data_IF_764367176778
#
_entry.id   IF_764367176778
#
_cell.length_a   1.000
_cell.length_b   1.000
_cell.length_c   1.000
_cell.angle_alpha   90.00
_cell.angle_beta   90.00
_cell.angle_gamma   90.00
#
_symmetry.space_group_name_H-M   'P 1'
#
loop_
_entity.id
_entity.type
_entity.pdbx_description
1 polymer ?
#
# COMPACT_ATOMS: atom_id res chain seq x y z
N UNK A 1 -24.15 28.67 -17.99
CA UNK A 1 -24.58 28.74 -16.54
C UNK A 1 -24.21 27.41 -15.93
N UNK A 2 -22.61 26.68 -15.84
CA UNK A 2 -22.30 25.69 -15.05
C UNK A 2 -22.96 26.08 -13.46
N UNK A 3 -23.96 25.16 -13.05
CA UNK A 3 -24.70 24.77 -11.56
C UNK A 3 -23.56 24.96 -10.75
N UNK A 4 -23.13 25.65 -9.95
CA UNK A 4 -22.18 24.69 -8.68
C UNK A 4 -22.94 23.92 -7.69
N UNK A 5 -23.10 22.50 -7.77
CA UNK A 5 -23.80 21.77 -7.30
C UNK A 5 -22.87 21.16 -6.40
N UNK A 6 -22.64 21.87 -5.10
CA UNK A 6 -22.48 21.40 -3.92
C UNK A 6 -22.76 20.08 -3.61
N UNK A 7 -22.07 18.75 -3.83
CA UNK A 7 -22.32 17.31 -3.51
C UNK A 7 -22.25 17.80 -1.82
N UNK A 8 -22.76 17.23 -1.14
CA UNK A 8 -22.90 16.61 0.11
C UNK A 8 -21.60 15.46 0.43
N UNK A 9 -20.95 15.92 1.33
CA UNK A 9 -20.20 14.39 1.59
C UNK A 9 -20.41 14.49 3.26
N UNK A 10 -19.93 13.37 3.79
CA UNK A 10 -20.79 13.06 5.41
C UNK A 10 -19.09 13.55 5.59
N UNK A 11 -19.12 14.39 6.72
CA UNK A 11 -17.62 14.49 7.52
C UNK A 11 -16.70 13.58 8.30
N UNK A 12 -17.37 12.25 8.00
CA UNK A 12 -16.41 10.77 8.48
C UNK A 12 -15.40 10.92 7.26
N UNK A 13 -15.74 10.97 6.00
CA UNK A 13 -15.45 10.89 4.73
C UNK A 13 -14.20 11.59 4.82
N UNK A 14 -14.40 12.93 4.79
CA UNK A 14 -13.83 14.65 4.79
C UNK A 14 -12.64 13.72 5.95
N UNK A 15 -13.28 13.77 6.92
CA UNK A 15 -12.14 13.53 7.83
C UNK A 15 -11.03 12.74 7.76
N UNK A 16 -11.22 11.48 7.07
CA UNK A 16 -10.63 10.21 6.61
C UNK A 16 -9.87 10.55 5.72
N UNK A 17 -9.79 11.34 4.46
CA UNK A 17 -9.24 11.83 3.71
C UNK A 17 -8.39 13.09 3.93
N UNK A 18 -8.74 13.56 5.00
CA UNK A 18 -8.11 14.79 5.43
C UNK A 18 -6.58 14.38 6.46
N UNK A 19 -7.37 13.01 6.71
CA UNK A 19 -5.95 12.59 7.76
C UNK A 19 -5.32 11.23 7.14
N UNK A 20 -5.89 11.16 5.85
CA UNK A 20 -4.60 10.16 4.60
C UNK A 20 -3.77 11.02 4.28
N UNK A 21 -4.11 12.28 3.65
CA UNK A 21 -3.58 12.66 3.25
C UNK A 21 -2.69 13.63 3.97
N UNK A 22 -2.51 13.97 5.46
CA UNK A 22 -1.98 14.83 6.24
C UNK A 22 -0.81 13.14 6.77
N UNK A 23 -1.03 12.39 6.45
CA UNK A 23 -0.20 10.89 6.74
C UNK A 23 0.73 10.61 5.64
N UNK A 24 -0.01 10.98 4.74
CA UNK A 24 1.43 10.65 3.23
C UNK A 24 2.26 12.23 3.14
N UNK A 25 1.90 13.17 3.41
CA UNK A 25 2.43 14.52 3.39
C UNK A 25 3.53 14.31 4.54
N UNK A 26 2.62 13.73 5.93
CA UNK A 26 4.07 13.99 7.02
C UNK A 26 5.32 12.69 6.32
N UNK A 27 4.62 11.62 6.72
CA UNK A 27 5.74 10.47 5.96
C UNK A 27 6.71 10.79 4.89
N UNK A 28 6.19 11.67 3.81
CA UNK A 28 6.68 12.25 2.62
C UNK A 28 8.04 12.84 3.03
N UNK A 29 7.43 14.37 3.90
CA UNK A 29 8.08 15.08 3.99
C UNK A 29 9.36 14.82 5.60
N UNK A 30 8.87 14.22 6.34
CA UNK A 30 9.48 14.85 7.97
C UNK A 30 10.10 12.99 8.32
N UNK A 31 10.14 11.52 7.41
CA UNK A 31 10.69 10.90 7.25
C UNK A 31 11.99 10.45 6.71
N UNK A 32 13.11 10.12 7.28
CA UNK A 32 13.90 9.83 5.70
C UNK A 32 14.10 8.49 5.48
N UNK A 33 13.16 7.25 6.08
CA UNK A 33 13.70 5.84 5.99
C UNK A 33 13.78 5.52 4.13
N UNK A 34 14.75 5.47 3.56
CA UNK A 34 14.84 4.73 2.60
C UNK A 34 15.75 5.70 1.35
N UNK A 35 16.09 7.11 2.37
CA UNK A 35 16.28 8.58 1.66
C UNK A 35 14.99 9.25 1.37
N UNK A 36 16.16 11.05 1.37
CA UNK A 36 14.61 11.83 1.19
C UNK A 36 14.32 12.13 -0.25
N UNK A 37 15.11 11.99 -1.16
CA UNK A 37 14.69 12.24 -2.63
C UNK A 37 14.19 10.84 -3.58
N UNK A 38 13.44 9.71 -3.12
CA UNK A 38 13.08 8.54 -3.57
C UNK A 38 11.91 8.49 -3.70
N UNK A 39 11.06 9.46 -3.00
CA UNK A 39 9.67 9.51 -3.14
C UNK A 39 8.79 8.95 -4.35
N UNK A 40 9.39 9.52 -5.40
CA UNK A 40 8.60 9.24 -6.89
C UNK A 40 9.09 8.07 -7.66
N UNK A 41 10.19 7.44 -7.07
CA UNK A 41 10.52 6.03 -7.61
C UNK A 41 9.67 4.69 -6.80
N UNK A 42 9.09 3.54 -7.67
CA UNK A 42 8.84 3.09 -6.97
C UNK A 42 9.50 1.42 -6.81
N UNK A 43 10.90 1.56 -6.98
CA UNK A 43 11.63 0.90 -5.70
C UNK A 43 12.70 1.67 -4.81
N UNK A 44 12.11 1.04 -3.92
CA UNK A 44 13.50 1.96 -2.75
C UNK A 44 14.48 1.03 -2.20
N UNK A 45 15.57 1.21 -1.71
CA UNK A 45 16.75 0.43 -0.87
C UNK A 45 17.28 1.00 0.22
N UNK A 46 18.14 0.42 1.06
CA UNK A 46 18.41 1.18 2.16
C UNK A 46 19.34 -0.22 2.88
N UNK A 47 20.36 -0.47 3.75
CA UNK A 47 21.08 -1.08 4.43
C UNK A 47 20.43 -1.53 5.80
N UNK A 48 20.10 -2.40 6.05
CA UNK A 48 19.83 -3.00 7.42
C UNK A 48 21.14 -3.95 8.23
N UNK A 49 22.00 -3.30 9.10
CA UNK A 49 23.02 -3.94 9.42
C UNK A 49 24.31 -3.65 7.77
N UNK A 50 24.63 -5.00 7.66
CA UNK A 50 25.20 -5.36 6.76
C UNK A 50 24.32 -6.25 5.97
N UNK A 51 22.91 -5.97 5.14
CA UNK A 51 21.92 -6.50 4.58
C UNK A 51 21.53 -5.25 3.94
N UNK A 52 21.22 -5.57 2.53
CA UNK A 52 20.14 -4.39 1.59
C UNK A 52 18.91 -4.68 1.61
N UNK A 53 18.38 -3.70 2.36
CA UNK A 53 16.77 -3.83 2.21
C UNK A 53 16.12 -3.34 1.49
N UNK A 54 15.38 -4.19 0.41
CA UNK A 54 14.35 -3.57 -1.20
C UNK A 54 13.48 -3.69 -0.94
N UNK A 55 12.68 -2.49 -1.19
CA UNK A 55 11.07 -2.57 -1.37
C UNK A 55 10.80 -2.05 -2.75
N UNK A 56 9.99 -2.99 -3.56
CA UNK A 56 9.12 -2.57 -4.81
C UNK A 56 8.20 -2.59 -4.66
N UNK A 57 7.29 -1.46 -4.94
CA UNK A 57 6.13 -0.82 -4.76
C UNK A 57 5.16 -1.69 -6.23
N UNK A 58 5.36 -2.83 -6.32
CA UNK A 58 4.55 -3.77 -7.87
C UNK A 58 3.03 -4.01 -7.43
N UNK A 59 2.33 -4.57 -8.50
CA UNK A 59 1.34 -5.00 -8.02
C UNK A 59 1.11 -6.58 -8.17
N UNK A 60 0.67 -7.45 -8.08
CA UNK A 60 0.39 -8.64 -8.48
C UNK A 60 -0.43 -9.16 -9.31
N UNK A 61 -1.28 -8.13 -9.85
CA UNK A 61 -2.08 -7.96 -11.07
C UNK A 61 -1.87 -8.41 -12.31
N UNK A 62 -0.20 -8.01 -12.26
CA UNK A 62 0.59 -7.96 -13.48
C UNK A 62 1.82 -9.49 -13.40
N UNK A 63 2.41 -9.50 -14.13
CA UNK A 63 3.42 -10.69 -13.95
C UNK A 63 4.34 -9.71 -13.54
N UNK A 64 5.16 -9.80 -12.51
CA UNK A 64 6.57 -9.45 -12.34
C UNK A 64 7.88 -10.23 -12.18
N UNK A 65 8.86 -9.98 -12.45
CA UNK A 65 10.48 -10.40 -12.32
C UNK A 65 11.25 -9.50 -11.53
N UNK A 66 12.63 -9.55 -11.57
CA UNK A 66 13.62 -8.90 -10.74
C UNK A 66 13.51 -7.88 -11.93
N UNK A 67 13.25 -7.46 -12.93
CA UNK A 67 13.81 -6.70 -13.71
C UNK A 67 12.39 -5.59 -14.40
N UNK A 68 11.13 -6.98 -14.41
CA UNK A 68 9.92 -5.93 -14.89
C UNK A 68 8.95 -6.05 -14.36
N UNK A 69 8.02 -4.74 -13.74
CA UNK A 69 7.15 -4.85 -12.68
C UNK A 69 6.58 -3.74 -13.30
N UNK A 70 5.06 -3.89 -13.41
CA UNK A 70 4.25 -3.02 -12.67
C UNK A 70 3.84 -2.37 -11.39
N UNK A 71 4.05 -0.89 -11.13
CA UNK A 71 3.69 -0.26 -10.19
C UNK A 71 2.11 -0.79 -9.29
N UNK A 72 2.16 -0.54 -8.25
CA UNK A 72 0.70 -0.46 -7.70
C UNK A 72 0.19 1.17 -8.22
N UNK A 73 -1.38 1.03 -8.44
CA UNK A 73 -1.77 2.18 -8.96
C UNK A 73 -1.98 3.19 -8.10
N UNK A 74 -1.72 4.75 -8.54
CA UNK A 74 -2.51 5.41 -7.26
C UNK A 74 -4.42 5.39 -6.91
N UNK A 75 -4.69 5.55 -6.40
CA UNK A 75 -4.15 6.65 -5.64
C UNK A 75 -3.76 5.53 -3.98
N UNK A 76 -4.14 4.13 -4.05
CA UNK A 76 -3.37 3.56 -3.38
C UNK A 76 -1.76 2.84 -3.11
N UNK A 77 -1.19 3.62 -4.33
CA UNK A 77 0.51 3.80 -4.37
C UNK A 77 1.03 4.58 -3.25
N UNK A 78 0.20 5.89 -3.06
CA UNK A 78 0.89 6.69 -2.11
C UNK A 78 0.86 5.96 -0.55
N UNK A 79 -0.45 5.82 -0.27
CA UNK A 79 -0.45 5.29 1.12
C UNK A 79 0.32 3.86 1.43
N UNK A 80 0.70 3.83 0.20
CA UNK A 80 1.60 2.55 0.17
C UNK A 80 2.95 2.74 1.03
N UNK A 81 3.66 3.77 0.04
CA UNK A 81 4.69 4.17 0.13
C UNK A 81 4.85 5.29 1.59
N UNK A 82 3.87 5.96 2.22
CA UNK A 82 3.60 6.01 3.52
C UNK A 82 3.56 5.38 4.48
N UNK A 83 2.93 4.02 4.43
CA UNK A 83 2.96 3.28 5.28
C UNK A 83 4.29 2.32 5.76
N UNK A 84 5.34 2.38 4.29
CA UNK A 84 6.14 1.30 4.41
C UNK A 84 7.49 2.17 5.26
N UNK A 85 7.70 3.53 4.50
CA UNK A 85 8.25 4.57 5.50
C UNK A 85 8.37 4.67 6.59
N UNK A 86 7.09 4.64 7.16
CA UNK A 86 6.55 5.37 8.72
C UNK A 86 7.20 3.46 9.61
N UNK A 87 6.28 2.26 8.91
CA UNK A 87 6.63 1.10 9.04
C UNK A 87 8.19 1.37 9.34
N UNK A 88 9.22 1.44 8.75
CA UNK A 88 10.41 1.08 8.59
C UNK A 88 11.17 2.41 9.54
N UNK A 89 10.68 3.62 9.91
CA UNK A 89 11.30 4.31 10.60
C UNK A 89 10.89 4.05 12.10
N UNK A 90 9.84 3.84 12.40
CA UNK A 90 9.57 3.01 13.74
C UNK A 90 10.22 1.98 14.11
N UNK A 91 9.96 1.08 13.22
CA UNK A 91 10.63 -0.44 13.15
C UNK A 91 11.60 -1.09 12.29
N UNK A 92 12.57 -0.57 11.93
CA UNK A 92 13.66 -1.16 10.90
C UNK A 92 13.37 -2.88 11.04
N UNK A 93 13.58 -3.48 9.64
CA UNK A 93 13.32 -4.74 9.48
C UNK A 93 14.12 -5.08 8.22
N UNK A 94 14.78 -6.53 8.46
CA UNK A 94 16.17 -6.77 7.31
C UNK A 94 15.07 -7.63 6.20
N UNK A 95 13.53 -7.61 6.23
CA UNK A 95 12.71 -7.59 5.00
C UNK A 95 11.82 -7.84 4.76
N UNK A 96 10.84 -6.53 4.15
CA UNK A 96 9.67 -5.89 3.70
C UNK A 96 8.58 -6.88 3.26
N UNK A 97 9.29 -7.91 2.90
CA UNK A 97 8.34 -8.86 1.31
C UNK A 97 7.11 -9.20 2.35
N UNK A 98 6.94 -9.60 3.31
CA UNK A 98 5.67 -9.57 4.44
C UNK A 98 4.79 -8.65 4.32
N UNK A 99 4.95 -7.36 4.36
CA UNK A 99 4.02 -6.58 4.03
C UNK A 99 4.08 -5.97 2.82
N UNK A 100 5.00 -6.18 2.24
CA UNK A 100 4.40 -5.97 0.77
C UNK A 100 3.17 -7.00 0.35
N UNK A 101 3.73 -8.36 0.44
CA UNK A 101 2.54 -9.52 0.35
C UNK A 101 1.23 -9.21 1.04
N UNK A 102 0.99 -8.62 1.84
CA UNK A 102 -0.30 -8.30 2.59
C UNK A 102 -1.15 -7.09 1.67
N UNK A 103 -0.10 -5.84 1.43
CA UNK A 103 -0.52 -4.80 0.79
C UNK A 103 -1.08 -5.30 -0.88
N UNK A 104 -0.55 -5.95 -1.56
CA UNK A 104 -0.91 -6.37 -2.66
C UNK A 104 -1.74 -7.77 -2.46
N UNK A 105 -2.27 -8.36 -1.63
CA UNK A 105 -3.67 -8.31 -1.34
C UNK A 105 -4.52 -7.54 -1.10
N UNK A 106 -4.52 -6.36 -0.63
CA UNK A 106 -5.11 -5.81 -0.40
C UNK A 106 -5.39 -4.93 -1.41
N UNK A 107 -4.76 -4.60 -2.31
CA UNK A 107 -4.84 -3.66 -3.58
C UNK A 107 -6.07 -4.46 -4.29
N UNK A 108 -5.25 -5.74 -4.19
CA UNK A 108 -6.14 -7.05 -5.26
C UNK A 108 -7.90 -6.89 -4.93
N UNK A 109 -7.90 -7.20 -3.23
CA UNK A 109 -9.51 -7.20 -2.26
C UNK A 109 -10.27 -5.48 -2.71
N UNK A 110 -9.46 -4.65 -2.68
CA UNK A 110 -9.78 -3.23 -2.76
C UNK A 110 -10.75 -3.43 -4.35
N UNK A 111 -10.00 -3.97 -5.21
CA UNK A 111 -10.18 -3.74 -6.75
C UNK A 111 -11.37 -4.80 -7.16
N UNK A 112 -11.25 -6.05 -6.08
CA UNK A 112 -12.59 -6.81 -6.51
C UNK A 112 -14.06 -6.35 -6.16
N UNK A 113 -13.99 -5.86 -4.66
CA UNK A 113 -14.95 -5.36 -3.56
C UNK A 113 -15.69 -3.91 -4.64
N UNK A 114 -14.68 -3.06 -5.29
CA UNK A 114 -14.95 -1.44 -5.44
C UNK A 114 -14.91 -1.06 -6.65
N UNK A 115 -14.32 -1.80 -7.55
CA UNK A 115 -13.25 -1.49 -8.78
C UNK A 115 -11.99 -0.49 -8.86
N UNK A 116 -11.34 -0.02 -7.72
CA UNK A 116 -10.79 0.89 -7.86
C UNK A 116 -9.47 0.42 -6.30
N UNK A 117 -8.05 0.65 -6.84
CA UNK A 117 -7.41 0.81 -5.38
C UNK A 117 -7.54 1.74 -4.79
N UNK A 118 -8.09 2.04 -3.84
CA UNK A 118 -8.16 3.08 -2.74
C UNK A 118 -8.29 2.92 -1.25
N UNK A 119 -7.53 3.08 -0.35
CA UNK A 119 -7.79 2.82 0.95
C UNK A 119 -8.86 3.31 1.80
N UNK A 120 -9.46 4.63 0.96
CA UNK A 120 -10.38 5.01 1.91
C UNK A 120 -11.60 4.13 1.76
N UNK A 121 -11.89 3.30 0.89
CA UNK A 121 -13.14 2.41 0.13
C UNK A 121 -12.87 1.34 1.45
N UNK A 122 -11.87 0.92 2.26
CA UNK A 122 -11.87 -0.19 2.85
C UNK A 122 -12.53 0.08 3.86
N UNK A 123 -13.68 -0.79 3.55
CA UNK A 123 -14.89 -1.85 4.55
C UNK A 123 -15.23 -3.07 4.78
N UNK A 124 -15.94 -3.60 5.53
CA UNK A 124 -16.54 -5.34 5.64
C UNK A 124 -16.64 -5.54 4.32
N UNK A 125 -17.13 -4.81 3.59
CA UNK A 125 -17.02 -6.40 1.59
C UNK A 125 -15.69 -6.19 1.38
N UNK A 126 -14.58 -4.95 1.74
CA UNK A 126 -13.31 -5.17 1.14
C UNK A 126 -12.64 -6.66 2.00
N UNK A 127 -12.64 -6.52 3.36
CA UNK A 127 -12.50 -7.47 4.65
C UNK A 127 -13.02 -8.68 3.85
N UNK A 128 -14.19 -9.12 3.09
CA UNK A 128 -14.79 -10.36 3.19
C UNK A 128 -14.21 -11.12 1.57
N UNK A 129 -13.37 -10.00 0.92
CA UNK A 129 -12.69 -10.72 -0.42
C UNK A 129 -10.69 -11.07 0.09
N UNK A 130 -10.59 -10.72 1.33
CA UNK A 130 -9.22 -10.93 1.35
C UNK A 130 -9.04 -12.58 1.39
N UNK A 131 -9.64 -13.28 2.01
CA UNK A 131 -9.66 -14.51 2.17
C UNK A 131 -9.25 -15.28 0.65
N UNK A 132 -10.41 -15.05 -0.26
CA UNK A 132 -10.57 -15.03 -1.71
C UNK A 132 -9.05 -14.56 -2.53
N UNK A 133 -8.68 -13.89 -1.82
CA UNK A 133 -7.43 -13.01 -2.62
C UNK A 133 -6.28 -13.48 -1.73
N UNK A 134 -5.90 -14.39 -0.60
CA UNK A 134 -5.49 -14.98 0.02
C UNK A 134 -5.07 -16.30 -1.11
N UNK A 135 -5.98 -16.88 -0.51
CA UNK A 135 -5.76 -18.78 -1.40
C UNK A 135 -6.10 -18.23 -2.89
N UNK A 136 -6.41 -17.80 -3.54
CA UNK A 136 -5.62 -17.48 -5.06
C UNK A 136 -3.86 -16.94 -5.06
N UNK A 137 -3.69 -16.07 -4.51
CA UNK A 137 -2.07 -15.59 -4.25
C UNK A 137 -1.15 -16.29 -3.45
N UNK A 138 -1.58 -17.07 -2.72
CA UNK A 138 -1.18 -17.62 -1.76
C UNK A 138 -1.28 -19.09 -1.33
N UNK A 139 -1.07 -20.08 -1.97
CA UNK A 139 -1.41 -21.53 -2.04
C UNK A 139 -1.04 -22.21 -1.07
N UNK A 140 0.41 -21.86 -0.37
CA UNK A 140 0.56 -22.45 0.78
C UNK A 140 0.47 -21.54 2.34
N UNK A 141 -0.31 -22.66 2.99
CA UNK A 141 -0.54 -21.81 4.63
C UNK A 141 0.38 -21.65 5.13
N UNK A 142 1.61 -22.00 5.15
CA UNK A 142 2.55 -21.00 5.68
C UNK A 142 3.17 -19.76 5.22
N UNK A 143 2.79 -19.42 3.65
CA UNK A 143 3.23 -17.94 3.28
C UNK A 143 1.86 -17.30 3.74
N UNK A 144 0.35 -17.65 3.80
CA UNK A 144 -0.97 -16.94 4.35
C UNK A 144 -0.50 -16.41 5.74
N UNK A 145 -0.33 -17.76 6.58
CA UNK A 145 -0.12 -17.08 7.94
C UNK A 145 1.02 -16.34 8.12
N UNK A 146 1.81 -15.85 7.61
CA UNK A 146 3.23 -15.23 7.39
C UNK A 146 2.56 -13.96 6.73
N UNK A 147 1.92 -13.81 6.12
CA UNK A 147 1.44 -12.45 5.56
C UNK A 147 0.31 -11.84 6.23
N UNK A 148 -0.26 -12.48 7.32
CA UNK A 148 -1.05 -11.94 8.69
C UNK A 148 -2.65 -12.64 8.48
N UNK A 149 -3.09 -13.99 7.48
CA UNK A 149 -4.22 -14.80 7.26
C UNK A 149 -3.96 -15.25 9.16
#
# INVERSE_FOLDING_TARGET
MTSNVIRFTPKAELTGQQNLNEFIISSRTHLTAFGTDNWDENKWDTMHGKRKVVVRFSTNLKPSNSYHYEPISAPFLDFTKAYIRNLYTDKPVANLQRHMEAIRVLEEALILATGKADILLLDGTVLERLDEVFHRQLSDVKARNKAGY
#
